data_IF_912026500230
#
_entry.id   IF_912026500230
#
_cell.length_a   1.000
_cell.length_b   1.000
_cell.length_c   1.000
_cell.angle_alpha   90.00
_cell.angle_beta   90.00
_cell.angle_gamma   90.00
#
_symmetry.space_group_name_H-M   'P 1'
#
loop_
_entity.id
_entity.type
_entity.pdbx_description
1 polymer ?
#
# COMPACT_ATOMS: atom_id res chain seq x y z
N UNK A 1 15.86 -57.06 54.18
CA UNK A 1 16.02 -58.34 52.86
C UNK A 1 14.42 -57.28 52.38
N UNK A 2 14.46 -56.41 51.75
CA UNK A 2 13.58 -55.65 51.48
C UNK A 2 13.92 -55.47 49.25
N UNK A 3 13.37 -56.50 48.21
CA UNK A 3 13.50 -56.36 47.20
C UNK A 3 12.59 -55.47 45.70
N UNK A 4 13.05 -54.90 45.18
CA UNK A 4 12.31 -53.73 44.60
C UNK A 4 10.86 -54.45 43.63
N UNK A 5 9.74 -53.53 43.61
CA UNK A 5 9.04 -54.15 41.95
C UNK A 5 9.36 -52.70 40.96
N UNK A 6 10.08 -52.62 40.10
CA UNK A 6 10.06 -51.69 39.24
C UNK A 6 9.36 -51.78 37.71
N UNK A 7 8.18 -50.74 37.50
CA UNK A 7 7.73 -50.91 36.25
C UNK A 7 8.45 -51.44 34.97
N UNK A 8 7.08 -52.34 34.12
CA UNK A 8 6.87 -52.22 32.58
C UNK A 8 5.57 -51.55 32.32
N UNK A 9 6.87 -50.10 32.20
CA UNK A 9 5.29 -49.21 30.79
C UNK A 9 5.31 -49.86 29.79
N UNK A 10 4.50 -50.34 29.23
CA UNK A 10 4.31 -51.18 27.94
C UNK A 10 5.00 -50.35 26.60
N UNK A 11 5.67 -51.00 26.11
CA UNK A 11 6.16 -50.26 24.55
C UNK A 11 5.12 -50.01 23.57
N UNK A 12 4.03 -50.96 23.62
CA UNK A 12 3.23 -50.13 23.03
C UNK A 12 1.82 -49.27 23.37
N UNK A 13 2.24 -48.27 24.68
CA UNK A 13 1.49 -47.50 25.08
C UNK A 13 2.69 -46.23 24.65
N UNK A 14 3.93 -46.00 24.68
CA UNK A 14 5.10 -45.07 24.07
C UNK A 14 4.75 -45.05 22.98
N UNK A 15 4.72 -45.93 21.88
CA UNK A 15 4.19 -45.89 20.60
C UNK A 15 2.99 -45.24 20.33
N UNK A 16 1.86 -45.75 20.96
CA UNK A 16 0.28 -45.12 20.45
C UNK A 16 0.73 -43.47 21.55
N UNK A 17 1.53 -42.84 22.12
CA UNK A 17 1.54 -41.72 22.52
C UNK A 17 2.42 -41.19 21.51
N UNK A 18 3.59 -41.61 21.02
CA UNK A 18 4.00 -40.67 19.77
C UNK A 18 3.39 -40.91 18.34
N UNK A 19 2.50 -41.43 18.09
CA UNK A 19 1.69 -41.38 16.84
C UNK A 19 0.56 -40.34 17.24
N UNK A 20 0.32 -40.57 18.05
CA UNK A 20 -1.26 -39.52 18.85
C UNK A 20 -0.50 -37.84 18.84
N UNK A 21 0.96 -37.93 19.19
CA UNK A 21 1.29 -36.46 19.32
C UNK A 21 1.89 -35.92 17.58
N UNK A 22 2.30 -36.54 17.15
CA UNK A 22 2.38 -36.30 15.94
C UNK A 22 1.28 -35.77 14.91
N UNK A 23 0.53 -36.43 14.88
CA UNK A 23 -0.95 -36.30 14.37
C UNK A 23 -1.62 -34.74 14.75
N UNK A 24 -1.51 -35.06 15.82
CA UNK A 24 -2.16 -33.51 16.71
C UNK A 24 -0.56 -32.12 16.17
N UNK A 25 0.13 -32.36 15.72
CA UNK A 25 1.20 -31.63 15.65
C UNK A 25 1.16 -31.26 13.68
N UNK A 26 1.03 -32.07 13.29
CA UNK A 26 0.67 -32.25 11.66
C UNK A 26 -0.72 -31.26 11.83
N UNK A 27 -1.83 -31.68 12.18
CA UNK A 27 -2.95 -31.28 12.02
C UNK A 27 -2.93 -29.06 12.72
N UNK A 28 -2.19 -28.89 13.85
CA UNK A 28 -1.93 -27.56 13.96
C UNK A 28 -1.24 -27.17 12.79
N UNK A 29 -0.02 -27.69 12.57
CA UNK A 29 0.46 -27.06 11.05
C UNK A 29 -0.19 -26.67 10.07
N UNK A 30 -1.63 -27.69 9.83
CA UNK A 30 -2.43 -27.59 8.60
C UNK A 30 -3.07 -26.40 8.90
N UNK A 31 -3.46 -26.70 10.19
CA UNK A 31 -4.69 -25.51 10.68
C UNK A 31 -3.93 -23.95 10.71
N UNK A 32 -3.25 -24.09 10.83
CA UNK A 32 -1.84 -22.48 11.14
C UNK A 32 -1.90 -22.19 9.57
N UNK A 33 -1.89 -23.07 8.61
CA UNK A 33 -1.49 -22.74 7.02
C UNK A 33 -2.83 -21.93 6.56
N UNK A 34 -3.82 -22.89 6.74
CA UNK A 34 -5.49 -22.49 6.35
C UNK A 34 -5.75 -20.65 7.03
N UNK A 35 -5.33 -21.11 8.30
CA UNK A 35 -5.73 -19.50 9.00
C UNK A 35 -4.87 -18.59 8.06
N UNK A 36 -3.63 -18.62 8.24
CA UNK A 36 -2.42 -17.94 7.03
C UNK A 36 -3.33 -17.71 5.55
N UNK A 37 -3.82 -18.28 4.87
CA UNK A 37 -4.40 -18.25 3.75
C UNK A 37 -5.62 -17.57 4.24
N UNK A 38 -6.95 -17.92 4.77
CA UNK A 38 -7.60 -17.28 5.15
C UNK A 38 -7.82 -15.45 5.61
N UNK A 39 -6.38 -15.03 6.30
CA UNK A 39 -6.01 -14.17 6.78
C UNK A 39 -5.21 -12.84 5.56
N UNK A 40 -4.50 -13.68 4.61
CA UNK A 40 -4.06 -13.00 3.16
C UNK A 40 -5.29 -12.89 2.26
N UNK A 41 -6.18 -13.73 2.01
CA UNK A 41 -7.40 -12.94 1.20
C UNK A 41 -8.08 -12.37 1.55
N UNK A 42 -8.13 -12.66 3.18
CA UNK A 42 -9.17 -11.29 3.85
C UNK A 42 -8.93 -9.93 3.62
N UNK A 43 -7.60 -9.99 3.46
CA UNK A 43 -6.84 -8.72 3.40
C UNK A 43 -6.41 -8.11 2.31
N UNK A 44 -6.06 -9.06 1.29
CA UNK A 44 -6.47 -8.85 -0.26
C UNK A 44 -7.90 -8.48 -0.69
N UNK A 45 -8.97 -8.74 -0.20
CA UNK A 45 -10.33 -8.51 -0.34
C UNK A 45 -10.55 -7.25 0.42
N UNK A 46 -10.14 -6.97 0.97
CA UNK A 46 -10.24 -5.62 2.12
C UNK A 46 -9.60 -4.54 1.22
N UNK A 47 -8.50 -4.70 1.04
CA UNK A 47 -7.59 -3.57 0.34
C UNK A 47 -7.87 -3.23 -1.26
N UNK A 48 -8.27 -4.86 -2.07
CA UNK A 48 -8.43 -4.60 -3.82
C UNK A 48 -9.58 -4.52 -4.23
N UNK A 49 -10.45 -4.98 -2.99
CA UNK A 49 -11.83 -5.62 -3.88
C UNK A 49 -13.05 -4.79 -3.24
N UNK A 50 -12.89 -4.59 -2.31
CA UNK A 50 -13.33 -3.55 -1.30
C UNK A 50 -12.94 -2.22 -1.16
N UNK A 51 -12.09 -1.87 -2.28
CA UNK A 51 -11.76 -0.35 -1.78
C UNK A 51 -12.60 0.64 -1.73
N UNK A 52 -13.68 0.37 -2.77
CA UNK A 52 -14.61 1.23 -3.08
C UNK A 52 -15.55 1.40 -2.07
N UNK A 53 -15.38 0.94 -0.64
CA UNK A 53 -16.63 0.37 -0.04
C UNK A 53 -16.12 1.81 1.09
N UNK A 54 -17.07 2.06 2.00
CA UNK A 54 -16.88 2.69 3.25
C UNK A 54 -17.85 3.81 3.47
N UNK A 55 -17.46 4.15 4.65
CA UNK A 55 -18.33 5.41 5.04
C UNK A 55 -17.84 7.18 4.91
N UNK A 56 -19.04 8.31 4.73
CA UNK A 56 -18.53 9.37 4.70
C UNK A 56 -18.73 9.60 5.96
N UNK A 57 -18.44 9.73 7.42
CA UNK A 57 -18.41 10.30 8.47
C UNK A 57 -17.83 11.78 8.15
N UNK A 58 -18.99 13.12 8.65
CA UNK A 58 -18.34 14.51 8.25
C UNK A 58 -17.44 14.57 6.85
N UNK A 59 -17.51 14.29 6.19
CA UNK A 59 -17.14 14.40 4.76
C UNK A 59 -15.51 13.74 4.79
N UNK A 60 -15.31 12.53 5.43
CA UNK A 60 -13.86 12.01 5.25
C UNK A 60 -14.32 10.46 5.02
N UNK A 61 -13.71 9.97 4.16
CA UNK A 61 -13.45 8.66 3.90
C UNK A 61 -12.86 7.96 4.62
N UNK A 62 -14.04 6.96 5.26
CA UNK A 62 -13.44 5.69 6.21
C UNK A 62 -13.79 4.35 5.54
N UNK A 63 -12.72 3.76 4.96
CA UNK A 63 -12.82 2.45 4.04
C UNK A 63 -13.03 1.50 5.11
N UNK A 64 -13.49 0.12 4.47
CA UNK A 64 -14.09 -0.17 5.09
C UNK A 64 -12.70 -1.49 4.90
N UNK A 65 -11.86 -1.61 4.33
CA UNK A 65 -10.02 -2.05 4.73
C UNK A 65 -9.80 -1.86 6.26
N UNK A 66 -10.24 -0.53 6.64
CA UNK A 66 -9.43 -0.58 8.39
C UNK A 66 -10.25 -1.09 9.43
N UNK A 67 -11.25 -1.07 9.43
CA UNK A 67 -11.69 -2.00 10.32
C UNK A 67 -11.41 -3.66 9.86
N UNK A 68 -12.08 -3.58 8.79
CA UNK A 68 -12.01 -5.15 8.66
C UNK A 68 -10.17 -6.05 8.65
N UNK A 69 -9.18 -4.88 8.76
CA UNK A 69 -8.04 -5.27 8.76
C UNK A 69 -7.63 -5.33 10.33
N UNK A 70 -7.98 -4.71 10.82
CA UNK A 70 -8.11 -4.73 12.47
C UNK A 70 -8.58 -5.88 12.94
N UNK A 71 -9.63 -6.37 12.26
CA UNK A 71 -10.76 -7.12 12.68
C UNK A 71 -10.15 -8.78 12.35
N UNK A 72 -8.99 -8.86 11.40
CA UNK A 72 -8.21 -9.96 11.09
C UNK A 72 -6.53 -9.96 11.51
N UNK A 73 -6.50 -8.88 11.96
CA UNK A 73 -5.05 -8.87 12.82
C UNK A 73 -5.43 -9.40 14.86
N UNK A 74 -6.91 -8.80 14.99
CA UNK A 74 -7.20 -9.49 16.53
C UNK A 74 -7.32 -10.65 16.21
N UNK A 75 -8.04 -11.23 14.91
CA UNK A 75 -8.11 -12.67 14.61
C UNK A 75 -6.88 -13.38 14.45
N UNK A 76 -5.99 -13.35 14.00
CA UNK A 76 -4.18 -13.56 13.34
C UNK A 76 -3.57 -13.70 15.03
N UNK A 77 -4.00 -12.94 15.79
CA UNK A 77 -2.92 -12.91 17.35
C UNK A 77 -3.78 -13.92 18.22
N UNK A 78 -5.22 -13.70 18.26
CA UNK A 78 -6.17 -15.14 18.54
C UNK A 78 -5.57 -16.68 18.12
N UNK A 79 -5.47 -16.50 17.15
CA UNK A 79 -5.03 -17.74 15.89
C UNK A 79 -4.08 -18.04 15.72
N UNK A 80 -2.85 -17.27 17.06
CA UNK A 80 -1.44 -17.34 17.03
C UNK A 80 -0.22 -17.53 15.39
N UNK A 81 -1.42 -16.80 14.61
CA UNK A 81 -0.71 -16.77 13.39
C UNK A 81 -0.30 -15.11 13.35
N UNK A 82 -0.11 -14.27 14.09
CA UNK A 82 0.44 -12.84 14.61
C UNK A 82 0.62 -12.99 15.91
N UNK A 83 1.97 -12.08 15.78
CA UNK A 83 2.85 -12.11 17.21
C UNK A 83 2.69 -10.04 17.16
N UNK A 84 3.44 -9.48 18.83
CA UNK A 84 3.93 -8.43 18.48
C UNK A 84 5.36 -7.88 17.83
N UNK A 85 5.31 -7.33 17.82
CA UNK A 85 7.32 -6.98 17.05
C UNK A 85 7.51 -5.79 18.22
N UNK A 86 8.46 -5.91 19.12
CA UNK A 86 9.03 -4.74 19.46
C UNK A 86 9.69 -3.33 18.79
N UNK A 87 10.28 -4.24 17.67
CA UNK A 87 10.91 -2.86 17.19
C UNK A 87 9.65 -2.12 16.59
N UNK A 88 8.61 -2.35 16.04
CA UNK A 88 7.84 -1.81 15.78
C UNK A 88 7.04 -1.54 16.87
N UNK A 89 6.78 -1.84 18.05
CA UNK A 89 5.91 -0.80 18.95
C UNK A 89 6.91 -0.33 19.12
N UNK A 90 8.57 0.07 19.47
CA UNK A 90 9.39 0.84 20.03
C UNK A 90 8.89 2.06 19.14
N UNK A 91 9.30 2.07 17.77
CA UNK A 91 9.18 2.84 16.65
C UNK A 91 7.78 4.02 16.73
N UNK A 92 6.76 2.95 17.05
CA UNK A 92 5.68 3.70 17.05
C UNK A 92 5.49 4.48 18.22
N UNK A 93 5.62 3.78 19.39
CA UNK A 93 5.26 5.02 20.58
C UNK A 93 6.25 6.26 19.94
N UNK A 94 7.24 6.17 19.66
CA UNK A 94 8.32 7.41 19.54
C UNK A 94 6.97 8.29 19.01
N UNK A 95 7.04 7.67 17.48
CA UNK A 95 6.36 8.10 16.59
C UNK A 95 4.98 8.96 17.34
N UNK A 96 4.12 7.91 18.21
CA UNK A 96 3.23 8.16 18.74
C UNK A 96 3.02 9.99 20.14
N UNK A 97 4.28 9.48 20.75
CA UNK A 97 4.74 10.79 21.55
C UNK A 97 5.00 12.07 20.73
N UNK A 98 5.74 11.96 19.72
CA UNK A 98 6.08 13.38 19.03
C UNK A 98 4.54 13.56 18.39
N UNK A 99 3.95 13.18 18.16
CA UNK A 99 2.02 13.72 17.76
C UNK A 99 1.60 14.10 18.91
N UNK A 100 1.54 13.51 19.51
CA UNK A 100 1.10 13.93 20.46
C UNK A 100 1.30 15.05 21.89
N UNK A 101 3.05 14.82 21.93
CA UNK A 101 3.11 16.36 21.82
C UNK A 101 3.38 17.64 20.79
N UNK A 102 2.94 17.37 19.87
CA UNK A 102 2.45 18.24 18.36
C UNK A 102 1.01 18.81 18.93
N UNK A 103 0.15 17.75 19.27
CA UNK A 103 -1.26 18.23 19.37
C UNK A 103 -1.35 19.09 20.79
N UNK A 104 -0.76 18.59 21.84
CA UNK A 104 -0.85 19.33 23.29
C UNK A 104 -0.41 20.39 22.49
N UNK A 105 1.08 20.78 21.93
CA UNK A 105 0.91 22.58 22.05
C UNK A 105 0.21 22.94 20.84
N UNK A 106 -0.40 21.98 19.55
CA UNK A 106 -1.26 23.06 19.02
C UNK A 106 -2.49 23.38 20.08
N UNK A 107 -2.54 22.77 21.10
CA UNK A 107 -4.41 22.92 21.44
C UNK A 107 -3.88 24.43 23.20
N UNK A 108 -2.46 24.41 23.28
CA UNK A 108 -2.50 25.40 24.13
C UNK A 108 -2.30 26.68 23.65
N UNK A 109 -1.61 26.50 22.49
CA UNK A 109 -1.11 27.80 21.33
C UNK A 109 -1.67 28.22 20.47
N UNK A 110 -2.93 27.95 20.34
CA UNK A 110 -4.08 28.36 19.42
C UNK A 110 -3.44 29.21 17.97
N UNK A 111 -3.12 29.13 16.89
CA UNK A 111 -2.81 29.92 15.67
C UNK A 111 -4.17 29.81 14.86
N UNK A 112 -4.96 31.04 14.71
CA UNK A 112 -6.13 31.11 14.09
C UNK A 112 -6.10 30.83 12.89
N UNK A 113 -4.99 30.37 11.87
CA UNK A 113 -4.74 30.19 10.40
C UNK A 113 -5.81 28.80 10.44
N UNK A 114 -5.54 27.92 11.09
CA UNK A 114 -5.26 26.71 11.14
C UNK A 114 -6.67 26.29 12.25
N UNK A 115 -7.44 25.21 11.51
CA UNK A 115 -8.35 24.09 12.96
C UNK A 115 -7.65 23.42 13.23
N UNK A 116 -7.61 22.68 14.34
CA UNK A 116 -7.80 20.95 14.55
C UNK A 116 -8.66 19.84 14.97
N UNK A 117 -8.37 18.74 15.09
CA UNK A 117 -8.96 17.60 14.47
C UNK A 117 -8.69 16.62 15.41
N UNK A 118 -9.27 15.81 16.38
CA UNK A 118 -9.08 14.81 16.97
C UNK A 118 -9.68 13.66 16.67
N UNK A 119 -10.66 13.32 15.33
CA UNK A 119 -10.70 12.29 14.40
C UNK A 119 -9.20 12.07 13.12
N UNK A 120 -8.80 13.06 13.48
CA UNK A 120 -7.32 13.19 12.15
C UNK A 120 -6.49 12.45 13.15
N UNK A 121 -6.48 12.85 14.64
CA UNK A 121 -4.93 12.69 15.34
C UNK A 121 -5.62 10.82 15.57
N UNK A 122 -7.25 10.51 15.90
CA UNK A 122 -7.20 8.81 16.28
C UNK A 122 -7.36 8.03 15.07
N UNK A 123 -7.17 8.77 13.87
CA UNK A 123 -6.96 8.00 12.29
C UNK A 123 -5.76 7.81 12.31
N UNK A 124 -5.08 8.64 12.38
CA UNK A 124 -3.19 8.62 11.76
C UNK A 124 -2.87 7.32 13.15
N UNK A 125 -2.97 7.65 14.60
CA UNK A 125 -3.01 6.22 15.40
C UNK A 125 -3.39 5.07 15.03
N UNK A 126 -4.55 5.09 15.08
CA UNK A 126 -4.89 3.62 14.77
C UNK A 126 -4.46 2.73 13.62
N UNK A 127 -4.24 3.70 12.51
CA UNK A 127 -4.00 3.34 11.18
C UNK A 127 -2.68 2.76 11.17
N UNK A 128 -1.60 3.33 12.03
CA UNK A 128 -0.41 2.86 12.25
C UNK A 128 -0.16 1.74 13.01
N UNK A 129 -0.86 1.87 14.15
CA UNK A 129 -1.05 0.79 15.25
C UNK A 129 -0.87 -0.56 14.55
N UNK A 130 -1.13 -0.97 13.09
CA UNK A 130 -1.27 -2.12 12.69
C UNK A 130 0.35 -2.57 12.30
N UNK A 131 1.53 -1.49 12.22
CA UNK A 131 2.57 -1.72 12.20
C UNK A 131 3.32 -2.74 13.56
N UNK A 132 2.73 -2.82 14.53
CA UNK A 132 2.88 -3.14 15.90
C UNK A 132 2.67 -4.68 15.30
N UNK A 133 1.85 -5.37 15.19
CA UNK A 133 1.53 -7.05 14.84
C UNK A 133 2.40 -7.42 13.36
N UNK A 134 3.00 -8.39 13.55
CA UNK A 134 3.04 -8.83 12.28
C UNK A 134 3.23 -10.88 12.31
N UNK A 135 3.51 -11.29 10.91
CA UNK A 135 3.56 -12.50 11.28
C UNK A 135 4.68 -13.35 12.35
N UNK A 136 3.81 -14.38 13.16
CA UNK A 136 4.49 -15.06 14.12
C UNK A 136 5.38 -16.27 12.91
N UNK A 137 5.69 -17.52 13.97
CA UNK A 137 6.68 -18.40 13.41
C UNK A 137 5.84 -19.01 12.39
N UNK A 138 4.42 -19.56 12.61
CA UNK A 138 3.32 -20.32 12.50
C UNK A 138 2.71 -19.76 11.09
N UNK A 139 3.00 -18.59 10.35
CA UNK A 139 2.76 -17.86 9.26
C UNK A 139 3.15 -18.19 8.26
N UNK A 140 3.00 -19.08 7.08
CA UNK A 140 3.67 -19.25 5.86
C UNK A 140 3.61 -17.85 4.92
N UNK A 141 4.47 -17.23 5.21
CA UNK A 141 5.08 -15.94 4.45
C UNK A 141 4.76 -15.89 2.47
N UNK A 142 5.39 -16.79 2.47
CA UNK A 142 5.52 -17.15 0.63
C UNK A 142 3.90 -17.31 -0.01
N UNK A 143 2.74 -17.51 0.80
CA UNK A 143 1.57 -17.31 0.24
C UNK A 143 1.24 -16.23 -0.16
N UNK A 144 1.96 -14.99 1.13
CA UNK A 144 1.33 -13.84 0.73
C UNK A 144 1.57 -13.24 -1.26
N UNK A 145 2.96 -13.17 -1.14
CA UNK A 145 3.07 -12.48 -2.63
C UNK A 145 2.29 -13.80 -3.75
N UNK A 146 2.23 -14.44 -3.58
CA UNK A 146 1.73 -16.02 -4.53
C UNK A 146 0.21 -15.57 -4.82
N UNK A 147 -0.96 -15.09 -3.62
CA UNK A 147 -2.04 -14.39 -3.78
C UNK A 147 -2.53 -13.35 -4.26
N UNK A 148 -1.64 -12.46 -3.62
CA UNK A 148 -1.23 -11.12 -4.18
C UNK A 148 -1.30 -11.28 -5.60
N UNK A 149 -0.54 -11.64 -6.20
CA UNK A 149 0.11 -12.14 -8.08
C UNK A 149 -1.21 -12.63 -8.41
N UNK A 150 -2.04 -13.93 -7.84
CA UNK A 150 -3.20 -13.74 -8.34
C UNK A 150 -4.01 -12.99 -8.69
N UNK A 151 -4.52 -11.77 -7.40
CA UNK A 151 -5.74 -10.90 -7.41
C UNK A 151 -5.01 -10.16 -8.47
N UNK A 152 -3.77 -9.58 -8.66
CA UNK A 152 -3.35 -8.34 -9.12
C UNK A 152 -3.56 -8.66 -11.08
N UNK A 153 -3.22 -10.38 -11.19
CA UNK A 153 -3.22 -10.57 -12.47
C UNK A 153 -4.99 -10.90 -12.89
N UNK A 154 -6.00 -11.05 -12.39
CA UNK A 154 -7.26 -11.48 -12.43
C UNK A 154 -7.84 -10.11 -12.33
N UNK A 155 -7.44 -8.87 -12.02
CA UNK A 155 -8.07 -7.33 -11.83
C UNK A 155 -6.79 -6.64 -13.14
N UNK A 156 -5.74 -7.16 -13.42
CA UNK A 156 -5.11 -6.57 -15.00
C UNK A 156 -6.01 -7.02 -15.71
N UNK A 157 -6.14 -8.18 -16.29
CA UNK A 157 -7.26 -9.00 -17.01
C UNK A 157 -8.41 -8.05 -16.91
N UNK A 158 -9.14 -8.20 -15.85
CA UNK A 158 -10.02 -7.25 -15.76
C UNK A 158 -10.11 -5.82 -16.18
N UNK A 159 -9.47 -5.33 -16.01
CA UNK A 159 -9.07 -3.99 -16.60
C UNK A 159 -8.77 -3.75 -18.18
N UNK A 160 -8.40 -4.78 -18.65
CA UNK A 160 -8.23 -5.06 -20.17
C UNK A 160 -9.65 -5.40 -20.70
N UNK A 161 -10.15 -6.30 -19.68
CA UNK A 161 -12.44 -6.41 -20.16
C UNK A 161 -12.93 -4.89 -20.19
N UNK A 162 -12.54 -4.45 -18.80
CA UNK A 162 -13.50 -3.18 -19.06
C UNK A 162 -12.86 -2.06 -19.99
N UNK A 163 -11.91 -2.06 -20.11
CA UNK A 163 -11.89 -1.17 -21.36
C UNK A 163 -12.03 -1.39 -22.53
N UNK A 164 -11.99 -2.94 -22.80
CA UNK A 164 -12.66 -3.11 -24.29
C UNK A 164 -13.94 -3.32 -24.43
N UNK A 165 -14.52 -3.60 -23.42
CA UNK A 165 -16.06 -3.19 -23.23
C UNK A 165 -17.00 -2.14 -23.39
N UNK A 166 -16.23 -0.87 -23.34
CA UNK A 166 -16.32 0.03 -23.42
C UNK A 166 -17.26 0.55 -24.56
N UNK A 167 -16.55 0.22 -25.70
CA UNK A 167 -16.55 0.50 -26.84
C UNK A 167 -17.68 -0.06 -27.91
N UNK A 168 -18.63 -1.49 -26.96
CA UNK A 168 -19.75 -1.45 -26.89
C UNK A 168 -20.62 -1.40 -26.34
N UNK A 169 -20.37 -0.28 -25.81
CA UNK A 169 -21.70 0.32 -25.12
C UNK A 169 -21.80 0.46 -23.64
N UNK A 170 -20.59 -1.22 -22.77
CA UNK A 170 -20.72 -1.24 -21.29
C UNK A 170 -19.63 -0.43 -20.35
N UNK A 171 -20.07 0.94 -20.24
CA UNK A 171 -19.05 1.29 -19.13
C UNK A 171 -19.48 1.26 -17.48
N UNK A 172 -18.23 0.05 -16.71
CA UNK A 172 -18.71 -0.25 -15.40
C UNK A 172 -17.16 0.13 -15.05
N UNK A 173 -17.14 1.81 -15.00
CA UNK A 173 -16.11 2.37 -14.02
C UNK A 173 -16.32 3.21 -12.61
N UNK A 174 -17.56 3.08 -12.54
CA UNK A 174 -17.89 3.59 -10.99
C UNK A 174 -19.02 2.63 -10.68
N UNK A 175 -19.22 2.42 -9.52
CA UNK A 175 -20.42 1.73 -8.71
C UNK A 175 -21.57 2.67 -8.64
N UNK A 176 -21.37 4.00 -8.03
CA UNK A 176 -22.39 5.01 -7.88
C UNK A 176 -23.05 5.27 -9.31
N UNK A 177 -22.56 5.25 -10.68
CA UNK A 177 -22.86 5.28 -11.84
C UNK A 177 -23.81 4.06 -12.46
N UNK A 178 -22.99 2.73 -12.12
CA UNK A 178 -23.68 1.90 -12.41
C UNK A 178 -24.73 1.29 -11.68
N UNK A 179 -24.41 1.24 -10.28
CA UNK A 179 -24.96 0.71 -9.02
C UNK A 179 -26.09 1.68 -8.05
N UNK A 180 -26.51 2.93 -8.71
CA UNK A 180 -26.93 4.16 -7.62
C UNK A 180 -27.45 3.59 -5.90
N UNK A 181 -28.01 2.63 -6.33
CA UNK A 181 -28.62 1.60 -4.43
C UNK A 181 -27.32 2.12 -3.61
N UNK A 182 -26.44 1.75 -4.39
CA UNK A 182 -24.76 1.34 -3.16
C UNK A 182 -24.53 2.53 -3.25
N UNK A 183 -24.88 4.17 -3.58
CA UNK A 183 -24.19 5.27 -3.12
C UNK A 183 -23.87 5.90 -1.64
N UNK A 184 -24.48 5.46 -0.81
CA UNK A 184 -24.21 5.62 0.41
C UNK A 184 -23.09 4.77 0.80
N UNK A 185 -22.99 3.73 0.75
CA UNK A 185 -21.76 2.78 1.20
C UNK A 185 -20.40 3.24 0.14
N UNK A 186 -20.17 3.95 -0.25
CA UNK A 186 -19.33 4.33 -2.00
C UNK A 186 -18.77 5.73 -0.80
N UNK A 187 -17.24 5.70 -1.18
CA UNK A 187 -16.19 6.57 -1.12
C UNK A 187 -16.00 6.93 -2.56
N UNK A 188 -16.42 6.82 -3.12
CA UNK A 188 -16.06 7.33 -4.61
C UNK A 188 -16.15 8.47 -4.83
N UNK A 189 -17.25 9.53 -4.57
CA UNK A 189 -17.56 10.98 -4.46
C UNK A 189 -15.78 11.80 -4.22
N UNK A 190 -15.21 11.12 -3.03
CA UNK A 190 -13.70 11.96 -3.19
C UNK A 190 -13.23 11.77 -3.68
N UNK A 191 -13.19 11.05 -4.79
CA UNK A 191 -12.04 10.48 -5.92
C UNK A 191 -12.05 10.73 -6.94
N UNK A 192 -11.14 10.73 -8.12
CA UNK A 192 -11.39 10.37 -9.60
C UNK A 192 -12.09 9.14 -10.52
N UNK A 193 -13.41 8.92 -9.95
CA UNK A 193 -13.77 7.96 -9.59
C UNK A 193 -14.35 7.40 -11.46
N UNK A 194 -14.42 8.37 -12.42
CA UNK A 194 -14.29 8.19 -13.43
C UNK A 194 -14.06 9.14 -14.85
N UNK A 195 -12.91 9.08 -14.32
CA UNK A 195 -11.84 9.74 -15.42
C UNK A 195 -12.01 9.29 -16.94
N UNK A 196 -12.22 10.41 -17.47
CA UNK A 196 -12.04 10.53 -19.02
C UNK A 196 -10.76 10.72 -19.49
N UNK A 197 -10.19 10.64 -20.46
CA UNK A 197 -8.88 10.23 -21.23
C UNK A 197 -8.14 11.58 -21.49
N UNK A 198 -8.79 12.53 -22.06
CA UNK A 198 -8.69 14.01 -21.79
C UNK A 198 -9.69 14.78 -21.95
N UNK A 199 -9.34 16.30 -21.86
CA UNK A 199 -10.93 16.51 -22.13
C UNK A 199 -12.05 16.75 -23.41
N UNK A 200 -13.34 16.56 -23.23
CA UNK A 200 -14.12 16.21 -24.51
C UNK A 200 -14.07 14.88 -24.66
N UNK A 201 -12.88 13.84 -24.29
CA UNK A 201 -12.75 12.53 -24.58
C UNK A 201 -13.85 11.75 -23.78
N UNK A 202 -14.43 10.87 -25.10
CA UNK A 202 -15.69 9.91 -24.48
C UNK A 202 -15.02 8.46 -23.81
N UNK A 203 -13.58 8.52 -24.09
CA UNK A 203 -12.87 6.82 -23.37
C UNK A 203 -12.66 7.27 -22.28
N UNK A 204 -12.71 6.03 -21.02
CA UNK A 204 -12.73 6.01 -20.17
C UNK A 204 -11.24 4.98 -19.59
N UNK A 205 -10.57 5.67 -18.62
CA UNK A 205 -9.38 5.38 -18.27
C UNK A 205 -9.65 3.92 -17.33
N UNK A 206 -8.76 2.62 -17.64
CA UNK A 206 -9.04 1.71 -16.76
C UNK A 206 -8.56 1.73 -15.16
N UNK A 207 -9.64 1.17 -14.30
CA UNK A 207 -9.13 1.40 -12.58
C UNK A 207 -9.03 -0.26 -12.46
N UNK A 208 -9.18 -1.17 -13.33
CA UNK A 208 -9.07 -2.91 -13.28
C UNK A 208 -10.48 -3.27 -12.41
N UNK A 209 -11.86 -2.40 -12.58
CA UNK A 209 -12.96 -2.68 -12.14
C UNK A 209 -13.39 -2.31 -10.58
N UNK A 210 -12.45 -2.94 -9.99
CA UNK A 210 -12.78 -2.65 -8.52
C UNK A 210 -11.84 -1.66 -8.07
N UNK A 211 -10.57 -1.53 -8.29
CA UNK A 211 -10.04 -0.30 -7.80
C UNK A 211 -10.57 1.22 -7.72
N UNK A 212 -10.54 1.93 -6.76
CA UNK A 212 -10.69 2.98 -6.70
C UNK A 212 -10.46 4.22 -7.78
N UNK A 213 -9.30 4.05 -8.59
CA UNK A 213 -8.62 5.03 -9.33
C UNK A 213 -7.89 4.59 -10.38
N UNK A 214 -7.55 4.84 -11.56
CA UNK A 214 -6.38 4.55 -12.20
C UNK A 214 -5.22 4.25 -11.86
N UNK A 215 -5.04 5.79 -10.70
CA UNK A 215 -3.63 6.06 -10.44
C UNK A 215 -3.17 4.73 -9.43
N UNK A 216 -4.29 3.81 -8.67
CA UNK A 216 -4.31 3.10 -7.63
C UNK A 216 -4.38 1.51 -8.71
N UNK A 217 -4.72 1.47 -9.67
CA UNK A 217 -4.22 0.23 -10.32
C UNK A 217 -3.29 0.06 -11.05
N UNK A 218 -2.39 1.54 -12.07
CA UNK A 218 -1.11 1.75 -12.24
C UNK A 218 0.14 1.20 -11.23
N UNK A 219 -0.74 1.46 -9.99
CA UNK A 219 0.41 1.41 -8.41
C UNK A 219 0.24 0.18 -8.10
N UNK A 220 -0.47 -0.29 -8.09
CA UNK A 220 -1.06 -2.42 -8.20
C UNK A 220 -0.13 -3.27 -9.23
N UNK A 221 -0.20 -2.66 -10.07
CA UNK A 221 0.42 -3.26 -11.50
C UNK A 221 1.97 -3.23 -10.98
N UNK A 222 2.25 -1.76 -10.77
CA UNK A 222 3.63 -1.59 -10.58
C UNK A 222 4.63 -2.50 -9.55
N UNK A 223 3.68 -2.74 -7.86
CA UNK A 223 3.87 -3.87 -6.92
C UNK A 223 3.95 -5.17 -7.70
N UNK A 224 3.03 -5.58 -8.67
CA UNK A 224 2.94 -6.99 -8.87
C UNK A 224 4.80 -7.31 -10.01
N UNK A 225 4.63 -6.03 -11.12
CA UNK A 225 5.99 -5.72 -11.20
C UNK A 225 7.14 -6.35 -11.01
N UNK A 226 7.31 -5.32 -9.52
CA UNK A 226 8.46 -5.12 -8.84
C UNK A 226 8.32 -6.60 -7.78
N UNK A 227 7.26 -7.41 -7.59
CA UNK A 227 7.13 -8.60 -7.00
C UNK A 227 7.92 -9.95 -8.08
N UNK A 228 7.13 -9.64 -9.41
CA UNK A 228 7.74 -11.06 -10.26
C UNK A 228 8.90 -10.93 -11.25
N UNK A 229 9.62 -9.66 -11.12
CA UNK A 229 10.20 -9.23 -11.62
C UNK A 229 11.65 -8.91 -10.95
N UNK A 230 11.66 -8.35 -10.20
CA UNK A 230 12.78 -7.67 -9.49
C UNK A 230 12.96 -8.62 -8.05
N UNK A 231 11.98 -9.27 -7.21
CA UNK A 231 11.95 -10.04 -6.03
C UNK A 231 12.09 -11.79 -6.77
N UNK A 232 11.41 -12.25 -7.79
CA UNK A 232 10.84 -13.86 -8.28
C UNK A 232 11.76 -13.77 -9.83
N UNK A 233 12.15 -13.20 -10.16
CA UNK A 233 12.62 -13.60 -11.31
C UNK A 233 12.11 -14.05 -12.35
N UNK A 234 10.60 -13.71 -12.53
CA UNK A 234 10.06 -13.72 -13.41
C UNK A 234 9.22 -12.95 -14.51
N UNK A 235 9.34 -12.77 -15.53
CA UNK A 235 9.06 -12.76 -16.81
C UNK A 235 7.65 -12.59 -17.70
N UNK A 236 7.34 -13.91 -17.64
CA UNK A 236 6.21 -14.58 -17.88
C UNK A 236 5.17 -13.55 -18.24
N UNK A 237 4.42 -12.79 -17.26
CA UNK A 237 3.38 -11.86 -16.71
C UNK A 237 3.76 -10.24 -16.98
N UNK A 238 4.66 -10.09 -17.19
CA UNK A 238 5.30 -8.48 -17.48
C UNK A 238 3.96 -8.17 -18.87
N UNK A 239 3.68 -8.67 -19.71
CA UNK A 239 3.21 -8.24 -21.06
C UNK A 239 1.59 -7.60 -20.28
N UNK A 240 1.27 -8.77 -19.48
CA UNK A 240 -0.22 -8.40 -19.33
C UNK A 240 0.06 -7.40 -18.22
N UNK A 241 0.99 -7.07 -17.59
CA UNK A 241 1.03 -5.85 -16.63
C UNK A 241 1.44 -4.63 -17.72
N UNK A 242 2.03 -5.11 -18.57
CA UNK A 242 2.28 -3.59 -19.25
C UNK A 242 1.20 -2.92 -19.87
N UNK A 243 0.44 -3.74 -20.92
CA UNK A 243 -1.41 -4.25 -21.68
C UNK A 243 -2.32 -3.05 -20.49
N UNK A 244 -2.30 -3.94 -19.59
CA UNK A 244 -3.06 -3.11 -18.46
C UNK A 244 -2.72 -1.79 -17.79
N UNK A 245 -1.37 -1.56 -17.77
CA UNK A 245 -0.86 0.00 -17.49
C UNK A 245 -1.23 0.81 -18.50
N UNK A 246 -0.90 0.53 -19.93
CA UNK A 246 -1.29 0.91 -20.64
C UNK A 246 -2.92 1.71 -20.50
N UNK A 247 -3.64 0.58 -20.76
CA UNK A 247 -5.07 1.17 -20.61
C UNK A 247 -5.48 1.95 -19.30
N UNK A 248 -4.83 1.86 -18.23
CA UNK A 248 -5.05 3.00 -16.97
C UNK A 248 -4.39 4.43 -17.43
N UNK A 249 -3.90 4.81 -18.33
CA UNK A 249 -3.14 6.09 -18.66
C UNK A 249 -2.86 7.00 -17.61
N UNK A 250 -2.37 5.98 -16.71
CA UNK A 250 -2.01 6.59 -15.23
C UNK A 250 -0.39 7.15 -14.86
N UNK A 251 0.50 7.72 -14.68
CA UNK A 251 1.63 7.64 -14.12
C UNK A 251 2.19 7.78 -13.17
N UNK A 252 1.30 7.57 -12.02
CA UNK A 252 1.35 7.35 -10.73
C UNK A 252 2.32 6.24 -10.30
N UNK A 253 2.14 5.18 -10.66
CA UNK A 253 2.56 4.09 -10.59
C UNK A 253 4.15 3.88 -11.18
N UNK A 254 4.42 4.43 -12.36
CA UNK A 254 5.88 4.62 -12.81
C UNK A 254 6.45 5.56 -12.22
N UNK A 255 6.52 6.34 -12.09
CA UNK A 255 7.13 7.87 -11.10
C UNK A 255 7.18 7.21 -9.97
N UNK A 256 6.46 6.26 -9.36
CA UNK A 256 7.00 5.69 -7.96
C UNK A 256 7.88 4.83 -8.14
N UNK A 257 7.65 3.78 -9.48
CA UNK A 257 8.54 2.96 -9.63
C UNK A 257 9.96 3.30 -9.89
N UNK A 258 10.25 4.81 -11.00
CA UNK A 258 11.33 5.54 -11.10
C UNK A 258 11.98 6.48 -10.10
N UNK A 259 11.26 6.49 -8.91
CA UNK A 259 12.12 7.23 -7.80
C UNK A 259 12.52 5.67 -7.11
N UNK A 260 11.71 4.60 -6.99
CA UNK A 260 12.65 3.87 -6.33
C UNK A 260 13.99 2.86 -6.69
N UNK A 261 13.25 2.67 -7.83
CA UNK A 261 15.06 2.17 -8.71
C UNK A 261 16.26 2.56 -8.75
N UNK A 262 16.70 3.97 -8.85
CA UNK A 262 17.84 4.16 -8.63
C UNK A 262 18.15 3.81 -6.85
N UNK A 263 17.73 3.62 -5.72
CA UNK A 263 18.16 4.03 -4.63
C UNK A 263 18.38 2.08 -4.46
N UNK A 264 17.35 1.65 -5.17
CA UNK A 264 17.78 -0.10 -5.16
C UNK A 264 18.61 -0.38 -5.82
N UNK A 265 19.20 0.48 -6.69
CA UNK A 265 20.24 -0.52 -7.97
C UNK A 265 21.68 0.03 -6.97
N UNK A 266 21.56 1.07 -6.29
CA UNK A 266 23.01 1.60 -5.51
C UNK A 266 23.02 0.65 -3.93
N UNK A 267 22.14 -0.55 -4.40
CA UNK A 267 22.21 -1.57 -3.03
C UNK A 267 23.54 -2.11 -3.19
N UNK A 268 23.39 -3.21 -4.63
CA UNK A 268 24.39 -3.75 -5.53
C UNK A 268 24.51 -3.83 -6.69
N UNK A 269 25.77 -3.96 -7.10
CA UNK A 269 25.99 -4.53 -8.39
C UNK A 269 25.33 -5.15 -9.21
N UNK A 270 24.86 -6.23 -8.78
CA UNK A 270 23.31 -6.76 -9.22
C UNK A 270 22.16 -6.26 -9.44
N UNK A 271 21.87 -5.70 -8.64
CA UNK A 271 20.53 -5.02 -8.36
C UNK A 271 20.47 -3.78 -9.50
N UNK A 272 21.69 -2.98 -9.66
CA UNK A 272 22.16 -2.69 -10.99
C UNK A 272 21.69 -3.38 -12.36
N UNK A 273 22.20 -4.32 -12.32
CA UNK A 273 22.26 -5.12 -13.81
C UNK A 273 20.85 -5.39 -13.98
N UNK A 274 19.95 -5.61 -12.63
CA UNK A 274 18.75 -6.02 -12.72
C UNK A 274 17.60 -4.78 -13.39
N UNK A 275 18.03 -3.58 -12.87
CA UNK A 275 17.76 -2.02 -12.97
C UNK A 275 17.48 -1.84 -14.39
N UNK A 276 19.11 -1.76 -14.77
CA UNK A 276 19.70 -1.55 -16.58
C UNK A 276 19.05 -3.00 -17.17
N UNK A 277 18.70 -3.73 -17.05
CA UNK A 277 18.12 -5.11 -17.96
C UNK A 277 16.57 -4.62 -18.15
N UNK A 278 16.10 -3.91 -16.86
CA UNK A 278 14.78 -3.68 -16.90
C UNK A 278 14.70 -2.23 -17.57
N UNK A 279 15.01 -1.37 -17.68
CA UNK A 279 15.39 0.09 -18.13
C UNK A 279 15.47 -0.05 -19.66
N UNK A 280 16.35 -0.96 -19.35
CA UNK A 280 16.30 -1.44 -21.34
C UNK A 280 15.31 -2.07 -22.34
N UNK A 281 14.73 -3.05 -21.56
CA UNK A 281 13.28 -3.46 -22.03
C UNK A 281 11.98 -2.30 -21.77
N UNK A 282 12.27 -1.07 -20.99
CA UNK A 282 11.33 -0.23 -21.25
C UNK A 282 11.40 0.69 -22.21
N UNK A 283 12.37 1.06 -22.81
CA UNK A 283 13.12 1.57 -23.81
C UNK A 283 12.69 1.37 -25.09
N UNK A 284 12.94 -0.41 -24.87
CA UNK A 284 12.19 -1.19 -26.26
C UNK A 284 10.54 -1.01 -26.42
N UNK A 285 10.05 -1.23 -25.19
CA UNK A 285 8.94 -1.43 -24.98
C UNK A 285 8.11 0.22 -25.53
N UNK A 286 8.81 0.91 -24.73
CA UNK A 286 8.74 2.72 -25.10
C UNK A 286 8.54 2.98 -26.77
N UNK A 287 9.50 2.70 -27.47
CA UNK A 287 9.72 2.84 -28.99
C UNK A 287 9.05 1.91 -29.87
N UNK A 288 8.73 0.72 -29.33
CA UNK A 288 7.82 -0.22 -29.91
C UNK A 288 6.19 0.22 -29.62
N UNK A 289 6.08 0.95 -28.79
CA UNK A 289 4.56 1.61 -28.45
C UNK A 289 4.21 2.90 -29.17
N UNK A 290 5.53 3.50 -29.28
CA UNK A 290 4.91 4.84 -30.02
C UNK A 290 5.15 4.81 -31.63
N UNK A 291 5.51 3.04 -32.10
CA UNK A 291 5.23 3.20 -33.50
C UNK A 291 4.22 2.40 -33.69
N UNK A 292 3.44 1.66 -32.65
CA UNK A 292 2.19 0.63 -32.58
C UNK A 292 0.97 1.77 -31.98
N UNK A 293 1.26 2.23 -31.11
CA UNK A 293 0.20 2.58 -30.26
C UNK A 293 0.81 4.34 -29.90
N UNK A 294 0.67 5.60 -30.89
CA UNK A 294 1.10 6.66 -31.03
C UNK A 294 0.28 7.48 -30.03
N UNK A 295 -0.47 7.77 -30.51
CA UNK A 295 -1.69 8.59 -29.58
C UNK A 295 -1.66 8.40 -28.40
N UNK A 296 -1.42 6.86 -27.87
CA UNK A 296 -1.60 6.72 -26.37
C UNK A 296 -0.05 6.73 -25.59
N UNK A 297 1.14 6.29 -26.44
CA UNK A 297 2.10 7.56 -25.88
C UNK A 297 2.36 8.52 -26.03
N UNK A 298 1.85 9.29 -26.91
CA UNK A 298 2.34 10.61 -26.68
C UNK A 298 1.54 11.45 -25.76
N UNK A 299 -0.02 10.40 -25.33
CA UNK A 299 -0.32 10.58 -24.38
C UNK A 299 -0.33 11.06 -22.67
N UNK A 300 0.82 10.25 -22.69
CA UNK A 300 1.74 9.73 -21.77
C UNK A 300 2.54 10.58 -21.68
N UNK A 301 3.36 11.04 -22.65
CA UNK A 301 4.67 12.13 -22.70
C UNK A 301 4.24 13.22 -22.36
N UNK A 302 2.91 13.84 -23.11
CA UNK A 302 2.06 14.44 -22.62
C UNK A 302 2.23 15.48 -21.12
N UNK A 303 1.95 14.46 -20.20
CA UNK A 303 1.84 14.35 -18.71
C UNK A 303 3.44 15.18 -18.20
N UNK A 304 4.10 14.97 -18.96
CA UNK A 304 5.35 15.49 -18.56
C UNK A 304 5.01 16.97 -18.03
N UNK A 305 4.49 17.75 -18.48
CA UNK A 305 4.20 19.02 -18.66
C UNK A 305 3.03 20.03 -17.79
N UNK A 306 2.20 18.59 -16.88
CA UNK A 306 1.37 18.75 -15.83
C UNK A 306 2.79 19.36 -14.67
N UNK A 307 3.61 19.15 -14.17
CA UNK A 307 3.89 19.90 -13.07
C UNK A 307 4.21 21.35 -13.21
N UNK A 308 3.94 21.73 -14.26
CA UNK A 308 3.98 23.63 -14.77
C UNK A 308 2.46 24.19 -14.91
N UNK A 309 1.10 23.11 -14.84
CA UNK A 309 0.42 23.78 -15.00
C UNK A 309 -1.09 23.82 -13.68
N UNK A 310 -1.34 24.45 -12.99
CA UNK A 310 -1.40 24.56 -11.61
C UNK A 310 -3.05 24.00 -11.48
N UNK A 311 -3.54 23.73 -12.59
CA UNK A 311 -4.66 23.11 -12.63
C UNK A 311 -4.75 21.54 -13.45
N UNK A 312 -3.42 21.33 -12.92
CA UNK A 312 -2.93 19.43 -13.19
C UNK A 312 -3.28 18.89 -12.06
N UNK A 313 -3.69 17.35 -12.27
CA UNK A 313 -3.32 16.89 -11.15
C UNK A 313 -2.44 16.42 -9.99
N UNK A 314 -1.11 16.29 -11.44
CA UNK A 314 0.40 16.41 -11.17
C UNK A 314 0.70 17.50 -10.41
N UNK A 315 0.56 19.09 -10.71
CA UNK A 315 1.03 20.20 -10.16
C UNK A 315 0.18 20.08 -8.27
N UNK A 316 -1.10 19.20 -8.08
CA UNK A 316 -1.56 19.46 -7.26
C UNK A 316 -0.93 18.55 -5.78
N UNK A 317 -0.69 17.50 -6.84
CA UNK A 317 0.38 16.30 -6.12
C UNK A 317 1.66 16.69 -5.64
N UNK A 318 2.29 17.51 -6.48
CA UNK A 318 4.32 17.32 -6.44
C UNK A 318 4.26 18.64 -6.10
N UNK A 319 3.50 20.03 -6.37
CA UNK A 319 4.05 20.81 -6.43
C UNK A 319 3.38 22.16 -5.31
N UNK A 320 1.92 21.98 -5.41
CA UNK A 320 0.89 22.93 -4.67
C UNK A 320 0.90 22.03 -3.36
N UNK A 321 1.14 21.03 -2.52
CA UNK A 321 0.99 20.55 -1.14
C UNK A 321 2.57 21.30 -0.54
N UNK A 322 3.40 21.56 -1.18
CA UNK A 322 4.75 22.27 -0.52
C UNK A 322 4.76 24.43 -0.95
N UNK A 323 3.82 24.68 -1.41
CA UNK A 323 3.99 26.23 -1.52
C UNK A 323 3.36 27.01 -0.18
N UNK A 324 2.39 26.57 0.50
CA UNK A 324 2.08 26.81 1.77
C UNK A 324 3.49 26.31 2.98
N UNK A 325 3.59 25.30 2.59
CA UNK A 325 4.93 24.95 3.33
C UNK A 325 5.73 25.93 3.44
N UNK A 326 6.66 26.59 2.34
CA UNK A 326 7.28 27.27 2.18
C UNK A 326 7.04 28.79 2.61
N UNK A 327 6.31 29.03 2.37
CA UNK A 327 5.81 30.65 3.54
C UNK A 327 5.52 30.49 4.67
N UNK A 328 5.40 29.07 5.50
CA UNK A 328 5.36 28.51 7.09
C UNK A 328 6.69 28.37 7.02
N UNK A 329 7.49 28.07 6.19
CA UNK A 329 8.82 27.52 6.63
C UNK A 329 9.40 28.25 7.68
N UNK A 330 9.93 29.45 7.72
CA UNK A 330 10.50 30.42 8.41
C UNK A 330 9.79 30.70 10.60
N UNK A 331 8.45 30.27 10.25
CA UNK A 331 8.06 30.13 11.60
C UNK A 331 8.32 29.20 12.75
N UNK A 332 9.11 29.06 14.17
CA UNK A 332 9.56 28.51 14.46
C UNK A 332 8.09 26.73 14.69
N UNK A 333 7.03 27.14 14.46
CA UNK A 333 6.56 26.01 14.54
C UNK A 333 6.41 25.23 13.81
N UNK A 334 7.10 25.21 12.53
CA UNK A 334 7.22 24.12 11.68
C UNK A 334 8.14 23.36 12.04
N UNK A 335 8.68 23.29 13.37
CA UNK A 335 9.55 22.31 13.92
C UNK A 335 8.51 21.27 14.70
N UNK A 336 7.33 21.85 14.76
CA UNK A 336 6.22 21.30 15.84
C UNK A 336 5.03 20.69 15.50
N UNK A 337 4.77 21.62 14.48
CA UNK A 337 3.54 21.59 13.59
C UNK A 337 2.30 22.40 14.49
N UNK A 338 1.03 22.44 13.44
CA UNK A 338 -0.06 23.29 13.91
C UNK A 338 -1.10 22.56 14.80
N UNK A 339 -0.84 21.23 14.52
CA UNK A 339 -2.05 20.06 15.22
C UNK A 339 -2.13 19.23 14.30
N UNK A 340 -3.15 18.14 14.78
CA UNK A 340 -4.01 17.29 13.58
C UNK A 340 -4.96 18.01 12.82
N UNK A 341 -4.77 17.58 11.82
CA UNK A 341 -5.88 18.08 10.79
C UNK A 341 -5.86 19.37 10.34
N UNK A 342 -4.52 20.09 10.57
CA UNK A 342 -4.16 21.85 10.11
C UNK A 342 -4.28 21.68 8.65
N UNK A 343 -4.10 20.97 8.22
CA UNK A 343 -3.59 21.14 6.91
C UNK A 343 -4.74 21.61 6.21
N UNK A 344 -5.95 20.18 6.06
CA UNK A 344 -7.57 20.46 5.66
C UNK A 344 -8.21 21.80 6.08
N UNK A 345 -7.52 22.47 7.35
CA UNK A 345 -8.36 23.43 7.81
C UNK A 345 -7.47 24.86 7.97
N UNK A 346 -6.66 24.70 6.55
CA UNK A 346 -5.53 26.23 6.99
C UNK A 346 -6.96 27.16 6.16
N UNK A 347 -7.02 28.29 6.34
CA UNK A 347 -7.36 29.56 5.79
C UNK A 347 -7.14 29.24 3.95
N UNK A 348 -5.80 29.21 3.88
CA UNK A 348 -5.40 28.84 2.49
C UNK A 348 -5.47 27.73 1.64
N UNK A 349 -5.92 26.55 2.38
CA UNK A 349 -6.13 25.09 1.75
C UNK A 349 -6.33 25.11 0.20
N UNK A 350 -5.99 24.47 -0.46
CA UNK A 350 -6.79 23.84 -1.81
C UNK A 350 -6.74 22.20 -1.82
N UNK A 351 -8.30 22.20 -2.18
CA UNK A 351 -9.03 20.86 -1.96
C UNK A 351 -7.74 19.90 -3.38
N UNK A 352 -7.89 19.72 -3.24
CA UNK A 352 -6.65 18.06 -4.06
C UNK A 352 -5.47 18.55 -3.97
N UNK A 353 -4.81 19.50 -2.96
CA UNK A 353 -3.41 19.96 -3.02
C UNK A 353 -2.53 19.08 -1.54
N UNK A 354 -3.32 17.73 -0.80
CA UNK A 354 -2.93 17.32 0.33
C UNK A 354 -1.85 16.26 0.02
N UNK A 355 -0.28 16.24 -0.14
CA UNK A 355 0.41 14.97 -0.30
C UNK A 355 0.57 14.13 0.99
N UNK A 356 1.01 12.93 1.54
CA UNK A 356 1.46 12.87 2.82
C UNK A 356 2.84 13.49 3.32
N UNK A 357 3.35 14.35 3.00
CA UNK A 357 4.32 14.10 3.60
C UNK A 357 4.63 16.12 4.13
N UNK A 358 3.98 16.70 2.97
CA UNK A 358 3.33 18.35 3.09
C UNK A 358 2.23 18.02 4.49
N UNK A 359 1.17 17.31 5.09
CA UNK A 359 0.53 17.09 5.65
C UNK A 359 1.01 16.60 7.14
N UNK A 360 1.90 15.43 6.52
CA UNK A 360 2.88 15.56 8.08
C UNK A 360 3.74 16.58 8.54
N UNK A 361 4.27 17.11 7.53
CA UNK A 361 5.04 18.36 8.34
C UNK A 361 3.97 19.57 8.78
N UNK A 362 2.82 20.16 8.32
CA UNK A 362 2.02 20.61 8.85
C UNK A 362 1.23 20.71 9.70
N UNK A 363 0.81 19.32 9.92
CA UNK A 363 0.33 18.69 11.17
C UNK A 363 1.30 18.52 12.26
N UNK A 364 1.98 18.10 12.07
CA UNK A 364 3.21 17.30 12.98
C UNK A 364 4.76 17.80 13.23
N UNK A 365 4.94 18.89 12.55
CA UNK A 365 6.20 19.28 12.41
C UNK A 365 7.28 18.75 11.54
N UNK A 366 8.56 19.06 11.60
CA UNK A 366 10.23 18.69 11.20
C UNK A 366 9.96 17.14 12.44
N UNK A 367 9.83 17.27 13.47
CA UNK A 367 9.81 16.51 14.63
C UNK A 367 9.04 15.44 14.27
N UNK A 368 8.12 15.54 13.85
CA UNK A 368 6.83 14.59 13.70
C UNK A 368 7.11 13.80 12.02
N UNK A 369 7.66 14.36 11.42
CA UNK A 369 7.79 13.73 9.88
C UNK A 369 8.77 12.64 10.10
N UNK A 370 10.03 13.41 11.17
CA UNK A 370 10.54 12.29 11.40
C UNK A 370 10.41 11.17 11.97
N UNK A 371 10.33 11.54 13.29
CA UNK A 371 9.87 10.19 13.90
C UNK A 371 8.84 9.02 12.93
N UNK A 372 7.83 10.17 12.25
CA UNK A 372 6.92 8.86 11.16
C UNK A 372 7.48 8.12 10.00
N UNK A 373 8.75 9.11 9.44
CA UNK A 373 9.75 8.00 8.66
C UNK A 373 10.50 7.01 9.55
N UNK A 374 10.83 7.33 10.39
CA UNK A 374 11.60 5.85 11.35
C UNK A 374 10.77 5.17 11.01
N UNK A 375 9.56 5.41 11.78
CA UNK A 375 8.68 4.59 11.95
C UNK A 375 8.38 3.50 10.91
N UNK A 376 7.61 4.41 10.00
CA UNK A 376 7.29 3.69 8.39
C UNK A 376 8.72 2.84 8.13
N UNK A 377 9.45 3.68 7.58
CA UNK A 377 11.14 3.05 7.29
C UNK A 377 10.99 1.74 7.96
N UNK A 378 11.61 2.05 9.28
CA UNK A 378 11.72 1.14 10.34
C UNK A 378 11.36 -0.27 10.45
N UNK A 379 9.92 -0.05 10.40
CA UNK A 379 8.74 -1.26 10.11
C UNK A 379 8.81 -1.67 9.36
N UNK A 380 8.56 -1.61 7.78
CA UNK A 380 8.41 -1.77 6.48
C UNK A 380 9.84 -2.61 6.04
N UNK A 381 11.22 -2.01 6.57
CA UNK A 381 12.58 -2.00 5.83
C UNK A 381 12.83 -3.78 5.94
N UNK A 382 12.94 -4.62 4.80
CA UNK A 382 13.74 -6.02 5.10
C UNK A 382 14.26 -6.01 3.68
N UNK A 383 15.82 -6.27 4.10
CA UNK A 383 17.02 -6.61 3.16
C UNK A 383 16.53 -7.22 1.99
N UNK A 384 15.55 -8.77 2.07
CA UNK A 384 15.59 -9.63 0.90
C UNK A 384 14.36 -8.88 -0.14
N UNK A 385 13.91 -8.04 0.38
CA UNK A 385 12.65 -6.90 -0.73
C UNK A 385 12.82 -5.94 -0.23
N UNK A 386 14.10 -5.38 -0.52
CA UNK A 386 14.33 -4.17 -0.23
C UNK A 386 13.71 -3.02 -1.45
N UNK A 387 13.73 -3.31 -2.43
CA UNK A 387 12.94 -3.14 -3.65
C UNK A 387 11.41 -2.34 -3.50
N UNK A 388 11.05 -3.01 -2.91
CA UNK A 388 9.20 -3.74 -2.25
C UNK A 388 9.52 -2.48 -1.43
N UNK A 389 10.25 -2.17 -0.13
CA UNK A 389 10.52 -1.56 1.10
C UNK A 389 10.53 0.10 0.57
N UNK A 390 11.35 0.03 -0.33
CA UNK A 390 11.73 1.27 -1.08
C UNK A 390 10.64 2.33 -2.46
N UNK A 391 9.76 0.78 -2.84
CA UNK A 391 9.03 1.47 -3.42
C UNK A 391 7.77 1.72 -2.54
N UNK A 392 7.13 1.38 -1.58
CA UNK A 392 6.27 1.51 -0.21
C UNK A 392 6.51 2.92 0.27
N UNK A 393 7.66 3.50 0.62
CA UNK A 393 7.84 4.75 0.50
C UNK A 393 7.96 5.61 -0.33
N UNK A 394 8.47 5.38 -1.36
CA UNK A 394 7.98 6.04 -2.83
C UNK A 394 6.38 6.51 -2.89
N UNK A 395 5.84 5.62 -3.15
CA UNK A 395 4.35 5.46 -3.46
C UNK A 395 3.63 6.40 -2.22
N UNK A 396 4.38 6.42 -1.02
CA UNK A 396 3.76 7.18 -0.05
C UNK A 396 4.08 8.52 -0.35
N UNK A 397 5.30 9.09 -0.53
CA UNK A 397 5.32 10.25 -0.84
C UNK A 397 4.53 10.91 -1.71
N UNK A 398 5.34 9.89 -2.61
CA UNK A 398 4.54 10.57 -4.51
C UNK A 398 2.69 10.49 -3.93
N UNK A 399 1.69 9.32 -3.43
CA UNK A 399 0.66 9.32 -3.35
C UNK A 399 -0.01 10.34 -3.11
N UNK A 400 -1.36 10.98 -3.63
CA UNK A 400 -2.21 12.10 -3.28
C UNK A 400 -2.79 11.74 -1.74
N UNK A 401 -2.80 12.23 -0.65
CA UNK A 401 -3.94 11.71 0.87
C UNK A 401 -3.12 10.34 1.33
N UNK A 402 -2.02 9.17 0.62
CA UNK A 402 -1.47 8.38 1.15
C UNK A 402 -1.59 7.98 2.91
N UNK A 403 -1.26 9.19 3.34
CA UNK A 403 -1.29 9.24 5.05
C UNK A 403 -2.35 7.92 5.23
N UNK A 404 -3.67 8.34 4.69
CA UNK A 404 -4.82 7.69 5.64
C UNK A 404 -5.34 6.75 4.65
N UNK A 405 -4.93 6.76 3.22
CA UNK A 405 -5.71 6.22 2.34
C UNK A 405 -5.55 4.72 2.87
N UNK A 406 -6.41 3.78 3.40
CA UNK A 406 -6.23 2.72 4.70
C UNK A 406 -6.05 1.23 3.11
N UNK A 407 -6.58 1.48 2.04
CA UNK A 407 -6.32 0.13 1.50
C UNK A 407 -5.28 0.10 0.61
N UNK A 408 -4.80 1.05 0.08
CA UNK A 408 -2.74 0.94 0.06
C UNK A 408 -2.15 0.42 1.35
N UNK A 409 -2.47 1.68 2.44
CA UNK A 409 -1.68 0.89 3.39
C UNK A 409 -1.50 -0.41 4.31
N UNK A 410 -2.49 -1.18 4.06
CA UNK A 410 -3.33 -2.14 4.05
C UNK A 410 -2.32 -3.22 3.53
N UNK A 411 -2.32 -3.33 1.84
CA UNK A 411 -1.58 -3.70 0.78
C UNK A 411 -0.09 -3.68 1.02
N UNK A 412 0.28 -2.61 1.63
CA UNK A 412 2.10 -2.21 1.85
C UNK A 412 2.16 -3.15 3.09
N UNK A 413 1.95 -2.93 3.97
CA UNK A 413 1.78 -3.90 5.24
C UNK A 413 1.87 -5.43 5.03
N UNK A 414 0.98 -5.64 4.42
CA UNK A 414 0.72 -7.48 4.18
C UNK A 414 2.11 -7.68 3.54
N UNK A 415 2.16 -7.23 2.54
CA UNK A 415 3.22 -7.23 1.54
C UNK A 415 4.74 -7.21 1.82
N UNK A 416 5.12 -5.96 2.80
CA UNK A 416 6.71 -5.39 3.16
C UNK A 416 6.54 -5.99 4.82
N UNK A 417 5.76 -6.16 5.45
CA UNK A 417 5.26 -7.21 6.59
C UNK A 417 4.94 -8.46 6.81
N UNK A 418 4.63 -9.00 6.04
CA UNK A 418 3.57 -10.42 6.44
C UNK A 418 4.36 -11.13 4.80
N UNK A 419 4.81 -10.56 3.92
CA UNK A 419 5.51 -11.20 2.69
C UNK A 419 6.70 -12.11 2.83
N UNK A 420 6.75 -12.50 2.22
CA UNK A 420 8.13 -13.11 2.10
C UNK A 420 9.04 -14.15 0.80
N UNK A 421 9.63 -14.54 0.51
CA UNK A 421 10.29 -15.62 0.03
C UNK A 421 10.80 -16.70 0.37
N UNK A 422 10.58 -17.81 -0.19
CA UNK A 422 11.57 -19.51 0.31
C UNK A 422 12.82 -19.33 -0.44
N UNK A 423 13.95 -19.57 0.47
CA UNK A 423 14.93 -20.15 0.26
C UNK A 423 15.40 -20.11 -1.24
N UNK A 424 14.65 -21.29 -1.77
CA UNK A 424 15.04 -21.31 -3.15
C UNK A 424 14.66 -20.45 -4.54
N UNK A 425 13.85 -19.22 -4.08
CA UNK A 425 12.97 -17.84 -4.34
C UNK A 425 14.33 -17.06 -4.46
N UNK A 426 15.32 -17.19 -3.46
CA UNK A 426 16.17 -16.63 -2.82
C UNK A 426 17.52 -16.68 -3.43
N UNK A 427 17.63 -18.34 -4.21
CA UNK A 427 18.43 -18.73 -4.82
C UNK A 427 18.46 -18.40 -6.40
N UNK A 428 17.34 -18.06 -6.72
CA UNK A 428 17.30 -17.51 -8.20
C UNK A 428 17.22 -16.20 -7.95
N UNK A 429 17.27 -15.33 -6.97
CA UNK A 429 17.83 -14.02 -6.31
C UNK A 429 19.29 -14.16 -6.11
N UNK A 430 19.82 -14.90 -6.46
CA UNK A 430 21.39 -15.23 -5.91
C UNK A 430 22.42 -15.39 -7.08
N UNK A 431 21.32 -16.77 -8.12
CA UNK A 431 21.90 -17.25 -9.63
C UNK A 431 21.51 -15.85 -10.18
#
# INVERSE_FOLDING_TARGET
MARARGDRVSAASLSRHETLRDDAVMDAEDQSARNGRIFVHGTLIACLILQRFGAMPGGSALFISLPLFALLLGWGLASGIATLRPRGIALYFVFAACTLLSTLIALTTPDGRFGTSVPSIVAILVTYSFTLIGPSARFDRTTVFRLFLAYTRFIAAAGIVQWAVQFIGIRIFSFMVTVPALKPVLVEPQFNFNPILHYGSTILRSNGFFLLEPSMFSQTLVIAVVIDYFILGRVKYLPLYLVAYMLSFSGTGALSLALAVPFYACLSARNFGRVAGFAIAGVVALVLGSIVFPEQVGSMLSRTNELSYSGSSGYARFIGPFLPIAELSHEARILIGWGPGATERYLYFKEGTGNSIAKLITDYGAIGITAFLAMFAGTLWRRETAILSVLALTTFIIGGGYLLFTPMLVLLFLLCIWGGTTPGDAIRSAR
#
